data_IF_648516746741
#
_entry.id   IF_648516746741
#
_cell.length_a   1.000
_cell.length_b   1.000
_cell.length_c   1.000
_cell.angle_alpha   90.00
_cell.angle_beta   90.00
_cell.angle_gamma   90.00
#
_symmetry.space_group_name_H-M   'P 1'
#
loop_
_entity.id
_entity.type
_entity.pdbx_description
1 polymer ?
#
# COMPACT_ATOMS: atom_id res chain seq x y z
N UNK A 1 -20.29 -5.49 -2.30
CA UNK A 1 -19.11 -4.38 -2.03
C UNK A 1 -20.46 -3.17 -2.67
N UNK A 2 -20.80 -2.67 -1.73
CA UNK A 2 -21.92 -1.92 -2.03
C UNK A 2 -21.70 -0.71 -2.99
N UNK A 3 -22.48 -0.31 -4.06
CA UNK A 3 -22.26 1.08 -4.77
C UNK A 3 -22.19 2.13 -4.01
N UNK A 4 -22.90 2.39 -2.88
CA UNK A 4 -23.13 3.74 -2.22
C UNK A 4 -22.15 4.00 -1.38
N UNK A 5 -21.05 2.80 -1.35
CA UNK A 5 -19.92 3.26 -0.57
C UNK A 5 -18.62 3.69 -1.27
N UNK A 6 -18.92 2.89 -2.72
CA UNK A 6 -17.63 3.35 -3.79
C UNK A 6 -17.90 5.17 -4.16
N UNK A 7 -19.65 5.12 -4.38
CA UNK A 7 -19.42 6.70 -4.67
C UNK A 7 -19.55 7.80 -3.53
N UNK A 8 -19.69 7.47 -2.13
CA UNK A 8 -19.19 8.47 -0.71
C UNK A 8 -17.45 8.49 -0.94
N UNK A 9 -16.58 7.38 -1.40
CA UNK A 9 -15.77 7.51 -1.58
C UNK A 9 -14.78 8.21 -2.54
N UNK A 10 -15.43 7.91 -3.77
CA UNK A 10 -15.31 9.44 -4.44
C UNK A 10 -15.42 11.06 -4.21
N UNK A 11 -16.83 10.95 -3.77
CA UNK A 11 -17.34 12.36 -3.13
C UNK A 11 -16.11 12.77 -2.19
N UNK A 12 -15.78 12.16 -1.20
CA UNK A 12 -14.79 12.60 -0.05
C UNK A 12 -13.18 12.73 -0.56
N UNK A 13 -12.75 12.02 -1.53
CA UNK A 13 -11.65 12.59 -2.22
C UNK A 13 -11.52 13.31 -3.32
N UNK A 14 -12.88 13.90 -3.81
CA UNK A 14 -13.06 14.88 -4.61
C UNK A 14 -12.91 16.28 -4.09
N UNK A 15 -13.66 16.35 -2.41
CA UNK A 15 -13.64 17.24 -1.71
C UNK A 15 -11.66 17.60 -0.96
N UNK A 16 -11.26 16.16 -0.52
CA UNK A 16 -9.48 16.15 -0.34
C UNK A 16 -9.01 17.01 -1.16
N UNK A 17 -9.04 16.42 -2.39
CA UNK A 17 -8.50 17.17 -3.52
C UNK A 17 -8.79 18.58 -3.76
N UNK A 18 -9.70 19.26 -3.78
CA UNK A 18 -10.49 20.96 -3.79
C UNK A 18 -10.04 21.19 -2.59
N UNK A 19 -9.95 20.87 -1.71
CA UNK A 19 -9.61 21.29 0.44
C UNK A 19 -7.85 21.66 -0.22
N UNK A 20 -7.32 20.62 -1.20
CA UNK A 20 -5.80 20.84 -1.22
C UNK A 20 -5.40 22.01 -2.03
N UNK A 21 -6.33 21.65 -2.95
CA UNK A 21 -5.76 23.02 -4.21
C UNK A 21 -6.39 24.33 -3.81
N UNK A 22 -7.39 24.67 -3.34
CA UNK A 22 -8.06 25.63 -2.54
C UNK A 22 -6.55 26.04 -1.52
N UNK A 23 -6.02 24.96 -0.35
CA UNK A 23 -5.48 25.34 0.44
C UNK A 23 -3.64 25.86 -0.07
N UNK A 24 -3.35 25.27 -1.27
CA UNK A 24 -1.71 25.01 -1.60
C UNK A 24 -1.37 25.80 -2.33
N UNK A 25 -2.79 26.37 -3.53
CA UNK A 25 -2.75 27.06 -3.89
C UNK A 25 -3.58 28.26 -4.76
N UNK A 26 -4.51 28.19 -3.81
CA UNK A 26 -5.32 29.66 -4.13
C UNK A 26 -4.91 30.61 -3.15
N UNK A 27 -5.14 29.93 -1.65
CA UNK A 27 -4.91 30.47 -0.39
C UNK A 27 -3.77 31.51 -0.47
N UNK A 28 -3.46 32.42 0.02
CA UNK A 28 -2.23 33.17 0.20
C UNK A 28 -1.85 32.77 1.56
N UNK A 29 -0.93 31.11 1.76
CA UNK A 29 -0.77 31.06 2.80
C UNK A 29 0.52 31.74 3.04
N UNK A 30 0.79 31.74 4.96
CA UNK A 30 1.54 32.52 5.19
C UNK A 30 3.08 31.66 4.78
N UNK A 31 2.67 30.67 4.44
CA UNK A 31 4.27 29.60 3.83
C UNK A 31 4.78 30.74 2.47
N UNK A 32 3.96 30.76 1.71
CA UNK A 32 4.29 31.62 0.18
C UNK A 32 5.24 32.54 0.92
N UNK A 33 4.90 33.85 2.03
CA UNK A 33 5.64 34.83 2.57
C UNK A 33 7.24 33.74 3.42
N UNK A 34 6.76 32.97 3.47
CA UNK A 34 7.86 32.28 4.35
C UNK A 34 9.11 31.56 3.56
N UNK A 35 8.89 31.27 2.52
CA UNK A 35 9.34 30.35 1.82
C UNK A 35 9.78 31.56 0.49
N UNK A 36 9.40 32.17 0.60
CA UNK A 36 9.99 33.31 -0.48
C UNK A 36 10.55 34.06 0.12
N UNK A 37 10.84 35.05 1.25
CA UNK A 37 11.74 35.41 2.24
C UNK A 37 12.79 34.67 2.17
N UNK A 38 12.85 33.08 2.85
CA UNK A 38 13.78 32.56 2.85
C UNK A 38 14.67 32.08 2.35
N UNK A 39 14.17 31.46 1.43
CA UNK A 39 14.41 30.17 0.08
C UNK A 39 15.13 31.22 -1.32
N UNK A 40 14.76 32.63 -1.43
CA UNK A 40 15.09 33.62 -2.48
C UNK A 40 14.97 32.89 -3.96
N UNK A 41 13.88 31.71 -4.19
CA UNK A 41 13.56 31.14 -5.95
C UNK A 41 12.22 30.58 -5.50
N UNK A 42 11.62 31.34 -6.25
CA UNK A 42 9.70 31.33 -6.16
C UNK A 42 9.77 29.83 -7.06
N UNK A 43 10.57 29.32 -8.25
CA UNK A 43 10.69 27.86 -8.37
C UNK A 43 10.61 26.62 -7.54
N UNK A 44 11.44 26.81 -6.33
CA UNK A 44 11.71 25.70 -5.11
C UNK A 44 9.63 25.86 -4.18
N UNK A 45 9.84 27.09 -3.82
CA UNK A 45 8.24 27.16 -3.44
C UNK A 45 6.84 26.42 -4.22
N UNK A 46 7.31 26.29 -5.85
CA UNK A 46 5.97 25.40 -6.25
C UNK A 46 6.09 24.12 -5.89
N UNK A 47 7.60 23.66 -6.14
CA UNK A 47 8.25 22.10 -5.88
C UNK A 47 7.00 22.01 -4.28
N UNK A 48 7.82 22.52 -3.18
CA UNK A 48 7.46 22.40 -2.04
C UNK A 48 5.81 22.85 -2.57
N UNK A 49 5.16 22.82 -2.77
CA UNK A 49 3.37 23.14 -2.81
C UNK A 49 3.10 21.44 -3.53
N UNK A 50 3.84 21.26 -4.88
CA UNK A 50 3.29 19.76 -5.56
C UNK A 50 3.27 18.62 -4.36
N UNK A 51 4.66 18.66 -3.38
CA UNK A 51 5.16 17.82 -3.27
C UNK A 51 4.09 17.59 -1.65
N UNK A 52 3.76 18.68 -1.05
CA UNK A 52 2.54 18.78 -0.35
C UNK A 52 1.27 18.46 -0.61
N UNK A 53 0.55 18.17 -2.01
CA UNK A 53 -0.55 18.22 -2.29
C UNK A 53 -0.36 16.81 -2.79
N UNK A 54 0.80 16.24 -3.48
CA UNK A 54 1.31 14.53 -3.70
C UNK A 54 1.51 13.50 -2.09
N UNK A 55 1.99 14.48 -1.27
CA UNK A 55 1.54 13.51 -0.03
C UNK A 55 1.01 13.46 0.48
N UNK A 56 0.12 14.71 0.64
CA UNK A 56 -1.94 14.93 1.60
C UNK A 56 -2.61 13.77 0.49
N UNK A 57 -2.40 14.20 -0.37
CA UNK A 57 -3.64 13.82 -1.25
C UNK A 57 -3.18 11.86 -1.48
N UNK A 58 -1.95 11.79 -1.88
CA UNK A 58 -2.23 10.10 -2.18
C UNK A 58 -1.77 9.75 -0.94
N UNK A 59 -1.64 10.17 0.56
CA UNK A 59 -2.19 9.32 1.89
C UNK A 59 -3.50 9.23 1.84
N UNK A 60 -4.25 10.23 1.60
CA UNK A 60 -5.90 10.06 1.69
C UNK A 60 -6.33 8.98 0.71
N UNK A 61 -5.97 8.58 -0.22
CA UNK A 61 -6.10 7.88 -1.50
C UNK A 61 -5.81 6.36 -1.03
N UNK A 62 -4.94 6.18 -0.75
CA UNK A 62 -4.43 4.79 0.08
C UNK A 62 -5.30 4.47 1.07
N UNK A 63 -5.43 5.71 2.04
CA UNK A 63 -6.37 5.49 3.19
C UNK A 63 -8.20 4.75 2.60
N UNK A 64 -8.32 5.60 1.54
CA UNK A 64 -10.03 5.06 0.93
C UNK A 64 -9.94 4.00 0.00
N UNK A 65 -8.95 3.66 -1.06
CA UNK A 65 -8.75 3.00 -1.97
C UNK A 65 -8.18 1.63 -1.80
N UNK A 66 -7.30 1.35 -0.91
CA UNK A 66 -6.48 0.35 -0.60
C UNK A 66 -5.50 0.20 -1.58
N UNK A 67 -4.95 1.56 -2.30
CA UNK A 67 -3.97 1.44 -3.63
C UNK A 67 -2.60 1.81 -3.12
N UNK A 68 -1.67 0.70 -2.68
CA UNK A 68 -0.26 0.76 -2.02
C UNK A 68 0.27 1.32 -2.51
N UNK A 69 0.94 1.44 -3.94
CA UNK A 69 1.39 2.28 -4.92
C UNK A 69 1.45 3.72 -4.24
N UNK A 70 0.05 4.16 -4.00
CA UNK A 70 -0.09 5.75 -3.64
C UNK A 70 0.62 5.81 -2.13
N UNK A 71 1.04 5.27 -1.16
CA UNK A 71 1.59 4.90 0.19
C UNK A 71 2.58 5.77 -0.19
N UNK A 72 3.69 5.06 -1.40
CA UNK A 72 5.08 4.86 -1.65
C UNK A 72 5.29 6.81 -2.28
N UNK A 73 3.88 6.84 -3.12
CA UNK A 73 4.12 8.15 -3.70
C UNK A 73 3.98 9.35 -2.63
N UNK A 74 3.34 9.25 -1.55
CA UNK A 74 2.95 10.00 -0.03
C UNK A 74 4.85 10.14 0.63
N UNK A 75 4.84 9.05 0.81
CA UNK A 75 6.49 8.73 1.37
C UNK A 75 7.86 9.86 0.78
N UNK A 76 8.14 9.18 -0.63
CA UNK A 76 8.75 10.02 -1.22
C UNK A 76 8.93 11.32 -1.39
N UNK A 77 7.77 11.86 -1.41
CA UNK A 77 6.94 13.13 -1.16
C UNK A 77 7.39 13.39 -0.13
N UNK A 78 6.85 13.18 1.29
CA UNK A 78 7.82 13.92 2.82
C UNK A 78 9.02 13.62 2.74
N UNK A 79 9.63 12.54 2.31
CA UNK A 79 11.07 12.94 2.11
C UNK A 79 12.06 13.49 1.27
N UNK A 80 10.89 14.22 0.24
CA UNK A 80 11.57 15.10 -0.93
C UNK A 80 11.23 16.59 0.08
N UNK A 81 10.12 16.69 0.49
CA UNK A 81 9.94 18.06 1.36
C UNK A 81 10.75 17.76 2.67
N UNK A 82 11.34 17.13 3.03
CA UNK A 82 12.34 17.10 4.21
C UNK A 82 13.17 17.52 3.56
N UNK A 83 13.71 17.36 2.47
CA UNK A 83 15.33 17.64 2.27
C UNK A 83 15.22 19.45 1.87
N UNK A 84 13.86 19.67 1.38
CA UNK A 84 14.53 20.88 0.61
C UNK A 84 13.74 21.84 1.55
N UNK A 85 13.35 21.92 3.18
CA UNK A 85 13.00 22.33 4.40
C UNK A 85 13.93 22.45 4.78
N UNK A 86 14.68 21.47 5.22
CA UNK A 86 15.53 21.57 6.41
C UNK A 86 16.75 22.22 5.51
N UNK A 87 17.08 23.41 6.63
CA UNK A 87 18.36 24.21 6.25
C UNK A 87 19.39 23.49 6.80
N UNK A 88 20.22 22.79 5.33
CA UNK A 88 21.71 21.22 5.72
C UNK A 88 23.02 21.92 6.64
N UNK A 89 22.54 21.35 8.12
CA UNK A 89 23.92 21.20 8.94
C UNK A 89 23.42 19.11 9.15
N UNK A 90 24.12 19.06 8.47
CA UNK A 90 24.20 17.72 8.77
C UNK A 90 24.46 16.80 10.07
N UNK A 91 23.57 16.93 11.20
CA UNK A 91 23.91 16.60 12.48
C UNK A 91 23.06 15.25 12.79
N UNK A 92 23.66 14.44 13.84
CA UNK A 92 23.49 13.03 14.50
C UNK A 92 21.86 13.33 14.48
N UNK A 93 21.02 13.59 14.83
CA UNK A 93 19.76 14.03 15.15
C UNK A 93 18.59 14.31 13.82
N UNK A 94 19.25 14.43 12.61
CA UNK A 94 18.53 13.92 11.28
C UNK A 94 18.56 12.95 10.99
N UNK A 95 19.66 12.03 10.75
CA UNK A 95 19.73 10.68 10.32
C UNK A 95 18.78 9.69 11.47
N UNK A 96 18.51 9.94 12.63
CA UNK A 96 17.54 9.42 14.04
C UNK A 96 16.55 9.79 13.48
N UNK A 97 15.66 11.17 13.12
CA UNK A 97 14.79 11.53 12.74
C UNK A 97 14.15 10.31 11.38
N UNK A 98 15.03 10.44 10.37
CA UNK A 98 14.71 9.96 8.94
C UNK A 98 14.71 8.39 9.23
N UNK A 99 15.58 8.05 10.22
CA UNK A 99 15.84 6.41 10.73
C UNK A 99 13.89 6.25 10.99
N UNK A 100 13.51 7.19 12.04
CA UNK A 100 11.89 7.17 12.47
C UNK A 100 10.98 7.04 11.61
N UNK A 101 11.13 8.26 10.87
CA UNK A 101 9.96 8.11 9.89
C UNK A 101 10.06 7.12 9.04
N UNK A 102 11.41 6.62 8.59
CA UNK A 102 11.11 5.64 7.83
C UNK A 102 11.05 4.19 8.65
N UNK A 103 11.11 4.40 9.81
CA UNK A 103 10.68 3.15 10.86
C UNK A 103 8.82 2.73 10.74
N UNK A 104 7.99 4.59 10.89
CA UNK A 104 6.88 4.72 11.02
C UNK A 104 6.04 4.32 9.26
N UNK A 105 6.77 4.62 8.48
CA UNK A 105 6.47 4.18 7.33
C UNK A 105 6.41 2.51 6.85
N UNK A 106 7.46 1.58 7.13
CA UNK A 106 7.31 0.40 7.57
C UNK A 106 6.24 -0.11 8.07
N UNK A 107 6.11 0.50 9.62
CA UNK A 107 4.66 -0.08 10.11
C UNK A 107 3.84 -0.02 9.17
N UNK A 108 3.38 0.84 8.79
CA UNK A 108 1.88 1.25 8.18
C UNK A 108 1.38 0.16 7.02
N UNK A 109 3.08 0.31 6.41
CA UNK A 109 3.06 -0.94 5.54
C UNK A 109 2.46 -2.17 5.35
N UNK A 110 2.75 -2.65 6.94
CA UNK A 110 2.44 -4.05 7.28
C UNK A 110 0.99 -4.64 7.28
N UNK A 111 0.46 -5.20 6.51
CA UNK A 111 -1.36 -5.02 6.50
C UNK A 111 -1.49 -5.72 8.07
N UNK A 112 -2.08 -5.24 8.75
CA UNK A 112 -3.20 -5.70 9.76
C UNK A 112 -4.00 -6.62 10.08
N UNK A 113 -5.03 -6.67 8.87
CA UNK A 113 -6.06 -7.96 8.63
C UNK A 113 -5.04 -9.28 8.36
N UNK A 114 -6.52 -10.31 9.48
CA UNK A 114 -6.36 -11.34 9.48
C UNK A 114 -6.85 -12.42 8.17
N UNK A 115 -6.80 -11.36 6.73
CA UNK A 115 -7.01 -12.20 5.61
C UNK A 115 -6.10 -11.85 4.51
N UNK A 116 -5.20 -10.59 4.66
CA UNK A 116 -4.11 -9.79 3.93
C UNK A 116 -3.15 -11.52 3.51
N UNK A 117 -2.91 -12.42 4.05
CA UNK A 117 -2.19 -13.01 3.29
C UNK A 117 -3.22 -14.58 2.35
N UNK A 118 -4.20 -14.49 2.70
CA UNK A 118 -5.00 -14.97 1.45
C UNK A 118 -5.36 -14.70 0.27
N UNK A 119 -5.57 -12.95 0.24
CA UNK A 119 -5.76 -12.16 -0.40
C UNK A 119 -4.19 -12.15 -1.15
N UNK A 120 -3.16 -12.14 -0.85
CA UNK A 120 -2.40 -11.94 -0.92
C UNK A 120 -1.61 -13.19 -2.53
N UNK A 121 -2.55 -15.04 -2.03
CA UNK A 121 -2.09 -15.63 -2.40
C UNK A 121 -2.81 -15.64 -3.44
N UNK A 122 -4.26 -15.18 -3.75
CA UNK A 122 -5.46 -15.12 -4.81
C UNK A 122 -4.83 -13.55 -5.64
N UNK A 123 -4.18 -12.86 -5.19
CA UNK A 123 -4.12 -12.12 -6.11
C UNK A 123 -2.49 -12.52 -7.19
N UNK A 124 -1.26 -13.32 -6.31
CA UNK A 124 -0.04 -13.61 -7.28
C UNK A 124 -0.13 -14.61 -7.28
N UNK A 125 -0.94 -15.70 -7.21
CA UNK A 125 -0.80 -17.11 -7.70
C UNK A 125 -2.06 -17.61 -8.74
N UNK A 126 -2.08 -19.01 -8.88
CA UNK A 126 -3.40 -18.90 -9.64
C UNK A 126 -4.40 -19.58 -8.97
N UNK A 127 -4.35 -19.63 -7.71
CA UNK A 127 -5.50 -19.65 -6.87
C UNK A 127 -6.25 -18.35 -6.18
N UNK A 128 -7.45 -18.93 -6.67
CA UNK A 128 -8.42 -18.15 -5.76
C UNK A 128 -9.29 -18.58 -4.50
N UNK A 129 -8.81 -17.51 -3.36
CA UNK A 129 -9.25 -18.31 -1.86
C UNK A 129 -10.69 -17.88 -1.39
N UNK A 130 -11.65 -18.78 -1.54
CA UNK A 130 -13.03 -18.08 -0.70
C UNK A 130 -13.28 -18.82 0.77
N UNK A 131 -12.94 -17.88 1.90
CA UNK A 131 -12.80 -18.35 3.27
C UNK A 131 -12.23 -19.35 3.41
N UNK A 132 -12.83 -21.06 3.12
CA UNK A 132 -12.94 -21.88 3.59
C UNK A 132 -12.13 -22.76 2.24
N UNK A 133 -12.04 -22.36 1.32
CA UNK A 133 -11.87 -23.17 -0.03
C UNK A 133 -11.13 -22.06 -1.01
N UNK A 134 -10.09 -23.12 -1.90
CA UNK A 134 -9.56 -22.23 -2.89
C UNK A 134 -9.56 -22.84 -3.89
N UNK A 135 -9.76 -22.33 -5.46
CA UNK A 135 -9.81 -22.65 -6.44
C UNK A 135 -8.97 -22.43 -7.50
N UNK A 136 -8.15 -23.46 -8.24
CA UNK A 136 -7.42 -23.31 -9.35
C UNK A 136 -8.13 -23.53 -10.47
N UNK A 137 -7.67 -22.74 -11.34
CA UNK A 137 -8.65 -22.88 -13.18
C UNK A 137 -7.26 -22.94 -13.47
N UNK A 138 -6.96 -24.16 -14.17
CA UNK A 138 -6.11 -24.13 -15.25
C UNK A 138 -6.80 -24.57 -16.37
N UNK A 139 -5.92 -24.17 -17.88
CA UNK A 139 -6.41 -24.49 -19.14
C UNK A 139 -5.56 -25.66 -19.67
N UNK A 140 -6.58 -26.77 -19.99
CA UNK A 140 -6.03 -28.14 -20.03
C UNK A 140 -6.37 -28.51 -21.73
N UNK A 141 -4.91 -28.83 -22.23
CA UNK A 141 -5.59 -29.42 -24.01
C UNK A 141 -5.80 -30.84 -24.06
N UNK A 142 -6.88 -31.61 -24.15
CA UNK A 142 -7.12 -32.76 -24.41
C UNK A 142 -7.90 -32.84 -25.44
N UNK A 143 -7.31 -33.77 -26.41
CA UNK A 143 -7.73 -34.09 -27.76
C UNK A 143 -7.86 -32.68 -28.50
N UNK A 144 -6.84 -32.00 -28.69
CA UNK A 144 -7.00 -31.11 -29.71
C UNK A 144 -8.02 -29.63 -29.33
N UNK A 145 -9.08 -29.91 -28.44
CA UNK A 145 -9.25 -29.03 -27.88
C UNK A 145 -8.99 -28.20 -26.52
N UNK A 146 -9.46 -26.89 -26.40
CA UNK A 146 -9.11 -26.15 -25.02
C UNK A 146 -10.04 -26.55 -23.94
N UNK A 147 -9.88 -27.27 -22.83
CA UNK A 147 -10.83 -27.55 -21.60
C UNK A 147 -10.59 -26.95 -20.41
N UNK A 148 -11.26 -26.24 -19.60
CA UNK A 148 -11.12 -25.32 -18.15
C UNK A 148 -11.27 -26.69 -17.21
N UNK A 149 -9.98 -27.08 -16.58
CA UNK A 149 -9.98 -27.89 -15.26
C UNK A 149 -9.80 -26.79 -14.28
N UNK A 150 -10.97 -27.33 -13.19
CA UNK A 150 -11.27 -26.66 -12.05
C UNK A 150 -10.66 -27.62 -11.00
N UNK A 151 -10.02 -27.24 -10.02
CA UNK A 151 -9.22 -28.26 -8.68
C UNK A 151 -9.78 -27.10 -7.52
N UNK A 152 -10.67 -27.74 -7.04
CA UNK A 152 -11.58 -27.37 -5.51
C UNK A 152 -10.35 -27.92 -4.48
N UNK A 153 -9.65 -27.11 -3.50
CA UNK A 153 -8.73 -27.21 -2.57
C UNK A 153 -9.11 -26.53 -1.17
N UNK A 154 -9.32 -27.57 -0.22
CA UNK A 154 -9.94 -27.12 1.15
C UNK A 154 -8.71 -27.11 2.14
N UNK A 155 -8.89 -25.69 2.90
CA UNK A 155 -7.94 -25.04 3.47
C UNK A 155 -8.23 -26.00 4.83
N UNK A 156 -7.15 -26.36 4.96
CA UNK A 156 -6.62 -27.39 6.65
C UNK A 156 -6.55 -26.90 7.60
N UNK A 157 -5.51 -25.54 7.47
CA UNK A 157 -4.60 -25.00 8.69
C UNK A 157 -4.52 -23.37 7.55
N UNK A 158 -4.47 -22.17 8.59
CA UNK A 158 -4.55 -20.67 8.10
C UNK A 158 -3.87 -19.91 9.29
N UNK A 159 -2.34 -19.40 9.16
CA UNK A 159 -2.28 -19.12 9.86
C UNK A 159 -1.87 -17.55 10.02
N UNK A 160 -1.60 -16.44 10.93
CA UNK A 160 -1.80 -15.44 10.39
C UNK A 160 -1.11 -14.61 11.57
N UNK A 161 0.33 -13.85 11.55
CA UNK A 161 0.66 -13.82 12.97
C UNK A 161 1.17 -12.29 11.93
N UNK A 162 0.54 -11.22 13.26
CA UNK A 162 0.93 -9.55 12.41
C UNK A 162 2.19 -9.04 13.91
N UNK A 163 3.52 -9.32 13.26
CA UNK A 163 4.11 -8.18 14.28
C UNK A 163 4.55 -6.61 13.60
N UNK A 164 5.06 -6.14 15.10
CA UNK A 164 5.06 -4.38 14.59
C UNK A 164 5.52 -4.21 13.05
N UNK A 165 7.01 -4.85 12.70
CA UNK A 165 7.89 -4.57 11.56
C UNK A 165 7.44 -5.52 9.84
N UNK A 166 6.80 -6.65 10.43
CA UNK A 166 6.31 -7.34 9.27
C UNK A 166 5.37 -8.41 9.61
N UNK A 167 4.71 -8.97 8.96
CA UNK A 167 3.60 -9.99 9.10
C UNK A 167 4.01 -11.71 8.73
N UNK A 168 3.81 -12.50 9.59
CA UNK A 168 4.25 -13.92 9.07
C UNK A 168 2.72 -14.76 8.20
N UNK A 169 2.73 -15.33 7.04
CA UNK A 169 1.41 -16.02 6.63
C UNK A 169 1.78 -17.38 6.35
N UNK A 170 0.75 -18.20 6.72
CA UNK A 170 0.98 -19.55 6.25
C UNK A 170 -0.32 -20.29 5.93
N UNK A 171 -0.42 -21.30 5.09
CA UNK A 171 -1.43 -21.40 4.34
C UNK A 171 -1.50 -23.19 3.82
N UNK A 172 -2.68 -23.80 4.47
CA UNK A 172 -2.32 -25.11 3.92
C UNK A 172 -3.68 -25.62 3.19
N UNK A 173 -3.65 -26.32 2.33
CA UNK A 173 -3.95 -26.57 1.10
C UNK A 173 -4.41 -27.65 0.79
N UNK A 174 -5.54 -28.63 1.11
CA UNK A 174 -5.74 -30.00 0.54
C UNK A 174 -6.25 -30.62 -0.37
N UNK A 175 -6.36 -31.12 -1.37
CA UNK A 175 -6.80 -31.57 -2.60
C UNK A 175 -7.86 -32.52 -2.36
N UNK A 176 -9.41 -33.11 -3.37
CA UNK A 176 -9.77 -34.21 -3.48
C UNK A 176 -9.01 -35.52 -2.98
N UNK A 177 -8.12 -35.58 -3.68
CA UNK A 177 -7.00 -36.89 -3.61
C UNK A 177 -6.53 -37.07 -2.64
N UNK A 178 -6.31 -36.01 -1.54
CA UNK A 178 -5.80 -35.78 -0.25
C UNK A 178 -3.97 -35.45 -0.57
N UNK A 179 -3.87 -34.79 -1.51
CA UNK A 179 -2.11 -33.90 -1.66
C UNK A 179 -2.03 -32.57 -1.14
N UNK A 180 -1.44 -32.53 -0.29
CA UNK A 180 -1.65 -31.51 0.84
C UNK A 180 -0.27 -30.32 0.01
N UNK A 181 -0.70 -29.15 -0.08
CA UNK A 181 0.30 -27.74 -0.67
C UNK A 181 0.25 -26.72 0.56
N UNK A 182 1.71 -26.41 1.02
CA UNK A 182 1.23 -25.37 1.92
C UNK A 182 2.38 -24.16 1.03
N UNK A 183 1.66 -23.12 1.56
CA UNK A 183 2.49 -21.60 1.35
C UNK A 183 2.55 -21.22 2.35
N UNK A 184 4.01 -20.82 2.45
CA UNK A 184 4.31 -19.65 3.80
C UNK A 184 4.88 -18.30 3.22
N UNK A 185 4.95 -17.30 3.82
CA UNK A 185 5.47 -15.91 3.24
C UNK A 185 6.02 -15.31 4.59
N UNK A 186 6.46 -14.21 4.24
CA UNK A 186 7.24 -13.05 5.24
C UNK A 186 6.71 -11.51 4.58
N UNK A 187 5.90 -11.21 5.38
CA UNK A 187 5.48 -9.49 4.60
C UNK A 187 6.56 -8.35 5.17
N UNK A 188 7.02 -7.45 4.94
CA UNK A 188 7.98 -6.82 5.46
C UNK A 188 7.80 -5.17 4.78
N UNK A 189 7.03 -4.45 5.41
CA UNK A 189 7.00 -2.97 4.90
C UNK A 189 5.78 -3.61 3.72
N UNK A 190 5.24 -4.03 3.89
CA UNK A 190 4.18 -4.13 2.84
C UNK A 190 4.57 -4.91 1.22
N UNK A 191 5.75 -6.10 1.50
CA UNK A 191 6.10 -6.42 0.65
C UNK A 191 6.24 -8.07 0.93
N UNK A 192 5.54 -9.06 0.20
CA UNK A 192 5.15 -10.25 0.46
C UNK A 192 6.68 -10.87 -0.26
N UNK A 193 7.14 -11.98 0.68
CA UNK A 193 8.56 -12.75 0.09
C UNK A 193 7.31 -14.09 0.78
N UNK A 194 7.47 -14.72 -0.38
CA UNK A 194 7.05 -16.55 0.23
C UNK A 194 8.24 -17.17 0.00
N UNK A 195 8.02 -17.94 0.80
CA UNK A 195 8.87 -19.45 1.14
C UNK A 195 9.10 -20.02 0.25
N UNK A 196 9.82 -20.77 -0.74
CA UNK A 196 9.65 -22.19 -1.47
C UNK A 196 10.05 -22.98 -1.12
#
# INVERSE_FOLDING_TARGET
>A
MDYDSFFIDYIFMSVVILYSIYHLFISKSDLEEDITENMKARSIANVIRYLMFLAFNCSFAQLVFDIDWLLWISFFSVIALWILLVEHKFNFSYYIFISLLFLVFLVVGVPTHNHSFLDYISDQTEYECLRIECVKVSEVVVEDELKTEIKIFSIQDYSYDWYLLYGKGALTLKDEVGNVKKFSGINIGGLWLLDK
#
